data_IF_993022593545
#
_entry.id   IF_993022593545
#
_cell.length_a   1.000
_cell.length_b   1.000
_cell.length_c   1.000
_cell.angle_alpha   90.00
_cell.angle_beta   90.00
_cell.angle_gamma   90.00
#
_symmetry.space_group_name_H-M   'P 1'
#
loop_
_entity.id
_entity.type
_entity.pdbx_description
1 polymer ?
#
# COMPACT_ATOMS: atom_id res chain seq x y z
N UNK A 1 2.04 -2.82 -30.55
CA UNK A 1 2.96 -3.13 -29.42
C UNK A 1 2.89 -2.01 -28.71
N UNK A 2 3.53 -0.80 -29.12
CA UNK A 2 4.09 0.15 -28.46
C UNK A 2 2.83 0.90 -27.63
N UNK A 3 1.61 0.95 -27.50
CA UNK A 3 0.40 1.05 -26.59
C UNK A 3 0.35 0.37 -25.64
N UNK A 4 0.46 -0.97 -25.95
CA UNK A 4 0.65 -2.13 -24.37
C UNK A 4 1.56 -1.99 -23.52
N UNK A 5 3.17 -2.11 -24.46
CA UNK A 5 4.31 -1.92 -23.61
C UNK A 5 3.99 -0.68 -22.74
N UNK A 6 3.41 0.29 -23.10
CA UNK A 6 3.68 1.62 -22.55
C UNK A 6 2.93 1.67 -21.40
N UNK A 7 1.40 0.67 -21.45
CA UNK A 7 0.66 0.60 -20.57
C UNK A 7 1.12 0.10 -19.29
N UNK A 8 1.86 -0.80 -19.74
CA UNK A 8 2.47 -2.22 -18.58
C UNK A 8 3.57 -1.35 -18.01
N UNK A 9 4.29 -0.63 -18.64
CA UNK A 9 5.76 0.31 -18.25
C UNK A 9 5.38 1.30 -17.50
N UNK A 10 4.10 1.82 -17.19
CA UNK A 10 3.21 2.38 -15.85
C UNK A 10 3.58 2.32 -14.99
N UNK A 11 3.06 0.77 -14.84
CA UNK A 11 2.92 -0.07 -13.29
C UNK A 11 4.36 -0.81 -13.37
N UNK A 12 5.01 -1.26 -14.27
CA UNK A 12 6.26 -1.91 -14.33
C UNK A 12 7.19 -0.60 -13.29
N UNK A 13 7.65 -0.14 -13.39
CA UNK A 13 8.58 0.79 -13.24
C UNK A 13 8.33 1.76 -11.58
N UNK A 14 6.86 2.00 -11.20
CA UNK A 14 6.54 2.90 -10.68
C UNK A 14 6.62 2.30 -9.54
N UNK A 15 7.12 3.39 -8.69
CA UNK A 15 7.66 3.24 -6.61
C UNK A 15 6.71 3.82 -6.28
N UNK A 16 6.56 3.70 -4.60
CA UNK A 16 5.80 4.23 -3.72
C UNK A 16 6.45 4.42 -2.60
N UNK A 17 6.91 5.46 -1.72
CA UNK A 17 7.30 5.73 -1.27
C UNK A 17 6.56 5.81 0.02
N UNK A 18 6.20 4.81 1.35
CA UNK A 18 5.50 5.12 2.65
C UNK A 18 6.43 5.53 3.41
N UNK A 19 6.00 7.23 4.15
CA UNK A 19 6.98 8.30 4.99
C UNK A 19 5.43 8.53 6.19
N UNK A 20 6.47 7.76 7.45
CA UNK A 20 5.46 7.92 8.68
C UNK A 20 4.87 9.06 9.75
N UNK A 21 5.72 10.06 8.77
CA UNK A 21 4.52 11.37 9.43
C UNK A 21 4.01 11.76 8.37
N UNK A 22 3.05 11.39 7.14
CA UNK A 22 2.31 11.45 6.12
C UNK A 22 0.70 10.92 6.81
N UNK A 23 -0.48 11.49 6.64
CA UNK A 23 -1.58 11.02 6.73
C UNK A 23 -2.15 9.96 6.68
N UNK A 24 -2.62 9.38 6.55
CA UNK A 24 -3.48 7.78 6.15
C UNK A 24 -3.80 8.20 4.83
N UNK A 25 -4.85 9.23 5.14
CA UNK A 25 -5.43 9.49 3.65
C UNK A 25 -4.43 9.84 2.58
N UNK A 26 -3.56 10.86 2.87
CA UNK A 26 -2.35 10.91 1.72
C UNK A 26 -1.61 9.66 1.37
N UNK A 27 -1.33 8.84 2.21
CA UNK A 27 -0.63 7.36 1.59
C UNK A 27 -1.70 6.85 0.76
N UNK A 28 -2.94 6.50 1.36
CA UNK A 28 -4.26 5.86 0.66
C UNK A 28 -4.24 6.68 -1.11
N UNK A 29 -4.27 7.72 -1.21
CA UNK A 29 -4.26 8.74 -2.10
C UNK A 29 -3.04 8.60 -3.30
N UNK A 30 -1.88 8.23 -2.42
CA UNK A 30 -0.55 8.43 -3.73
C UNK A 30 -0.45 7.02 -3.76
N UNK A 31 -0.90 5.92 -3.15
CA UNK A 31 -0.89 4.40 -3.94
C UNK A 31 -1.81 3.89 -4.66
N UNK A 32 -3.60 4.86 -4.43
CA UNK A 32 -3.84 4.94 -5.80
C UNK A 32 -3.63 5.35 -6.92
N UNK A 33 -3.26 6.95 -6.98
CA UNK A 33 -2.65 7.69 -7.57
C UNK A 33 -1.23 6.37 -8.87
N UNK A 34 -0.92 5.59 -7.54
CA UNK A 34 1.01 4.99 -8.34
C UNK A 34 0.11 3.55 -9.36
N UNK A 35 -0.87 2.91 -8.20
CA UNK A 35 -0.83 1.74 -8.64
C UNK A 35 -2.52 1.00 -9.13
N UNK A 36 -3.36 2.51 -8.89
CA UNK A 36 -5.17 2.11 -9.32
C UNK A 36 -5.45 0.90 -8.66
N UNK A 37 -4.98 0.83 -7.19
CA UNK A 37 -5.75 -0.05 -5.86
C UNK A 37 -5.74 0.95 -4.42
N UNK A 38 -6.82 0.49 -4.00
CA UNK A 38 -7.24 1.07 -2.56
C UNK A 38 -6.32 0.50 -1.75
N UNK A 39 -5.66 1.48 -0.84
CA UNK A 39 -4.99 1.10 0.72
C UNK A 39 -5.67 0.89 1.46
N UNK A 40 -6.04 0.76 2.42
CA UNK A 40 -6.89 0.90 3.63
C UNK A 40 -6.25 0.24 5.07
N UNK A 41 -6.11 1.42 5.70
CA UNK A 41 -5.71 1.04 7.09
C UNK A 41 -6.68 1.02 8.22
N UNK A 42 -6.19 -0.23 8.77
CA UNK A 42 -6.75 -0.52 10.26
C UNK A 42 -6.09 -0.31 11.30
N UNK A 43 -7.43 -0.18 12.55
CA UNK A 43 -6.87 -0.17 13.79
C UNK A 43 -7.57 -1.24 14.34
N UNK A 44 -7.38 -2.35 14.48
CA UNK A 44 -8.23 -3.84 15.04
C UNK A 44 -8.84 -4.06 13.74
N UNK A 45 -9.89 -4.27 14.08
CA UNK A 45 -11.10 -5.02 13.18
C UNK A 45 -11.26 -3.59 12.54
N UNK A 46 -11.38 -2.44 12.66
CA UNK A 46 -11.99 -1.33 12.41
C UNK A 46 -11.10 -0.28 11.30
N UNK A 47 -11.77 0.77 10.60
CA UNK A 47 -11.26 0.97 9.73
C UNK A 47 -10.63 2.33 10.21
N UNK A 48 -9.16 2.70 10.24
CA UNK A 48 -8.66 4.04 11.34
C UNK A 48 -8.93 5.13 10.20
N UNK A 49 -8.59 5.85 11.26
CA UNK A 49 -9.44 7.45 10.98
C UNK A 49 -7.83 7.92 10.02
N UNK A 50 -8.44 8.25 8.75
CA UNK A 50 -7.62 8.86 7.72
C UNK A 50 -6.99 10.03 8.05
N UNK A 51 -7.30 11.11 9.10
CA UNK A 51 -7.17 12.49 9.43
C UNK A 51 -5.20 12.03 10.28
N UNK A 52 -5.33 10.56 11.12
CA UNK A 52 -4.03 10.35 11.82
C UNK A 52 -3.17 10.08 10.92
N UNK A 53 -1.75 10.21 11.10
CA UNK A 53 -0.36 10.06 10.24
C UNK A 53 0.03 8.24 10.87
N UNK A 54 0.76 8.45 9.72
CA UNK A 54 0.97 6.33 10.06
C UNK A 54 1.54 6.67 11.53
N UNK A 55 2.38 7.85 12.05
CA UNK A 55 3.18 7.20 13.62
C UNK A 55 2.36 7.25 14.35
N UNK A 56 1.39 8.07 14.30
CA UNK A 56 0.18 7.99 14.87
C UNK A 56 -0.48 6.78 15.16
N UNK A 57 -0.83 6.10 14.10
CA UNK A 57 -1.73 4.96 13.94
C UNK A 57 -0.56 4.61 14.92
N UNK A 58 0.49 4.51 14.33
CA UNK A 58 1.61 2.89 14.75
C UNK A 58 1.67 3.10 16.72
N UNK A 59 1.36 4.49 17.01
CA UNK A 59 1.61 4.47 18.40
C UNK A 59 0.23 3.86 19.25
N UNK A 60 -0.65 3.59 18.53
CA UNK A 60 -2.17 2.48 19.05
C UNK A 60 -1.66 1.46 18.80
N UNK A 61 -0.24 0.71 18.87
CA UNK A 61 -0.03 -0.73 18.41
C UNK A 61 1.08 -1.09 19.11
N UNK A 62 1.47 -2.72 19.74
CA UNK A 62 2.37 -2.62 20.51
C UNK A 62 3.76 -2.49 19.96
N UNK A 63 3.90 -2.49 18.54
CA UNK A 63 4.94 -3.46 17.92
C UNK A 63 5.78 -1.35 17.57
N UNK A 64 6.94 -1.00 17.76
CA UNK A 64 7.83 0.29 17.13
C UNK A 64 7.66 0.01 16.21
N UNK A 65 7.91 1.48 15.57
CA UNK A 65 8.01 1.93 14.22
C UNK A 65 9.37 1.64 14.23
N UNK A 66 9.91 0.64 12.82
CA UNK A 66 11.63 0.90 12.46
C UNK A 66 11.48 1.78 11.44
N UNK A 67 12.15 3.23 11.88
CA UNK A 67 12.32 4.08 11.53
C UNK A 67 13.63 4.11 10.33
N UNK A 68 13.34 4.17 9.04
CA UNK A 68 14.13 3.66 8.10
C UNK A 68 14.17 5.53 7.34
N UNK A 69 15.19 6.25 7.72
CA UNK A 69 15.39 7.36 6.83
C UNK A 69 15.30 7.68 5.46
N UNK A 70 14.88 6.54 4.79
CA UNK A 70 14.14 6.58 3.35
C UNK A 70 12.93 6.24 3.42
N UNK A 71 12.32 5.64 4.33
CA UNK A 71 10.65 5.22 4.47
C UNK A 71 10.93 4.07 3.90
N UNK A 72 9.85 3.48 3.49
CA UNK A 72 9.22 1.87 3.33
C UNK A 72 8.58 2.08 1.64
N UNK A 73 9.57 1.73 0.61
CA UNK A 73 9.72 1.38 -0.86
C UNK A 73 8.76 0.10 -1.23
N UNK A 74 7.92 0.48 -1.71
CA UNK A 74 6.58 -0.61 -2.40
C UNK A 74 6.96 -0.20 -4.12
N UNK A 75 6.82 -1.97 -5.15
CA UNK A 75 7.54 -1.73 -6.22
C UNK A 75 5.96 -2.84 -6.30
N UNK A 76 6.14 -2.46 -8.09
CA UNK A 76 5.10 -3.40 -8.70
C UNK A 76 5.04 -4.78 -9.10
N UNK A 77 6.43 -4.67 -8.36
CA UNK A 77 6.98 -6.33 -8.65
C UNK A 77 6.53 -7.32 -7.05
N UNK A 78 6.51 -5.96 -6.24
CA UNK A 78 5.98 -7.32 -5.30
C UNK A 78 4.78 -7.67 -4.85
N UNK A 79 5.11 -8.93 -4.31
CA UNK A 79 3.72 -9.66 -4.35
C UNK A 79 2.18 -8.96 -3.27
N UNK A 80 1.17 -8.72 -3.26
CA UNK A 80 0.16 -8.04 -2.56
C UNK A 80 0.49 -8.70 -1.05
N UNK A 81 0.20 -9.74 -0.80
CA UNK A 81 0.50 -10.37 0.53
C UNK A 81 1.81 -9.83 1.03
N UNK A 82 3.12 -9.65 0.70
CA UNK A 82 4.13 -9.45 1.02
C UNK A 82 4.27 -7.91 1.55
N UNK A 83 3.46 -7.15 0.72
CA UNK A 83 3.43 -5.42 0.90
C UNK A 83 2.31 -5.64 2.41
N UNK A 84 1.42 -6.09 2.26
CA UNK A 84 0.59 -6.23 3.92
C UNK A 84 2.11 -6.32 5.07
N UNK A 85 2.22 -7.67 4.72
CA UNK A 85 3.69 -7.83 5.91
C UNK A 85 4.53 -6.79 6.22
N UNK A 86 4.98 -6.50 5.33
CA UNK A 86 6.08 -4.95 5.09
C UNK A 86 5.20 -3.89 6.26
N UNK A 87 4.23 -3.64 5.35
CA UNK A 87 3.25 -2.09 6.56
C UNK A 87 2.98 -3.57 8.30
N UNK A 88 2.92 -4.12 8.38
CA UNK A 88 2.85 -5.06 9.56
C UNK A 88 4.69 -4.99 10.52
N UNK A 89 5.59 -5.30 9.44
CA UNK A 89 6.66 -5.53 10.12
C UNK A 89 7.37 -4.46 10.33
N UNK A 90 7.44 -3.06 9.52
CA UNK A 90 8.13 -1.91 9.78
C UNK A 90 6.78 -1.06 10.50
N UNK A 91 5.72 -1.03 10.75
CA UNK A 91 5.04 -0.06 11.43
C UNK A 91 3.92 -0.84 12.01
N UNK A 92 4.21 -2.09 12.53
CA UNK A 92 2.91 -2.42 13.24
C UNK A 92 1.64 -2.45 12.67
N UNK A 93 1.12 -2.02 11.58
CA UNK A 93 0.23 -1.48 11.32
C UNK A 93 -0.82 -2.66 10.35
N UNK A 94 -1.87 -2.66 10.28
CA UNK A 94 -2.62 -3.92 9.49
C UNK A 94 -2.82 -2.87 8.38
N UNK A 95 -3.11 -3.47 7.13
CA UNK A 95 -3.22 -3.03 6.11
C UNK A 95 -4.38 -3.79 5.21
N UNK A 96 -4.95 -3.44 4.56
CA UNK A 96 -5.56 -4.77 2.98
C UNK A 96 -5.43 -3.47 1.25
N UNK A 97 -5.28 -4.56 0.80
CA UNK A 97 -5.20 -4.11 -0.68
C UNK A 97 -6.35 -4.62 -1.07
N UNK A 98 -7.10 -3.21 -2.11
CA UNK A 98 -8.60 -3.56 -2.53
C UNK A 98 -8.09 -2.88 -3.80
N UNK A 99 -9.26 -3.64 -4.77
CA UNK A 99 -9.31 -3.37 -6.45
C UNK A 99 -9.62 -1.44 -6.38
N UNK A 100 -9.51 -0.99 -7.08
CA UNK A 100 -9.44 0.59 -7.68
C UNK A 100 -10.80 1.28 -6.77
N UNK A 101 -11.51 0.55 -6.75
CA UNK A 101 -13.15 1.06 -5.81
C UNK A 101 -13.30 0.69 -4.69
N UNK A 102 -12.02 0.04 -4.07
CA UNK A 102 -12.22 -0.41 -2.50
C UNK A 102 -13.36 -1.29 -2.12
N UNK A 103 -13.69 -2.12 -3.09
CA UNK A 103 -14.67 -2.59 -2.77
C UNK A 103 -14.40 -4.35 -2.46
N UNK A 104 -13.34 -4.99 -3.23
CA UNK A 104 -13.11 -6.55 -3.55
C UNK A 104 -11.57 -6.89 -2.73
N UNK A 105 -11.38 -7.20 -1.92
CA UNK A 105 -9.52 -7.54 -1.83
C UNK A 105 -9.00 -8.00 -2.90
N UNK A 106 -7.73 -8.19 -3.50
CA UNK A 106 -6.86 -8.37 -4.07
C UNK A 106 -6.64 -9.92 -3.82
N UNK A 107 -6.11 -10.32 -4.46
CA UNK A 107 -4.89 -12.10 -4.26
C UNK A 107 -4.02 -11.81 -3.85
N UNK A 108 -3.84 -12.09 -2.40
CA UNK A 108 -2.47 -11.77 -1.85
C UNK A 108 -1.22 -12.47 -2.85
N UNK A 109 -1.56 -13.50 -3.42
CA UNK A 109 -0.20 -14.44 -4.24
C UNK A 109 0.11 -13.89 -5.27
N UNK A 110 -0.39 -12.80 -6.21
CA UNK A 110 -0.01 -11.78 -6.90
C UNK A 110 0.38 -10.56 -6.81
N UNK A 111 1.22 -9.90 -8.17
CA UNK A 111 2.04 -9.35 -7.63
C UNK A 111 1.31 -7.38 -7.65
N UNK A 112 1.49 -6.54 -7.05
CA UNK A 112 1.07 -5.09 -7.39
C UNK A 112 0.83 -4.80 -8.87
N UNK A 113 1.85 -4.94 -9.82
CA UNK A 113 1.38 -4.72 -10.91
C UNK A 113 0.60 -5.36 -11.76
N UNK A 114 0.51 -6.79 -11.44
CA UNK A 114 -0.81 -7.47 -11.73
C UNK A 114 -2.32 -7.41 -11.33
N UNK A 115 -2.31 -7.02 -10.11
CA UNK A 115 -3.24 -6.19 -9.12
C UNK A 115 -3.96 -5.06 -9.99
N UNK A 116 -3.08 -3.73 -10.26
CA UNK A 116 -3.38 -2.56 -10.64
C UNK A 116 -3.85 -2.94 -12.17
N UNK A 117 -2.53 -4.27 -13.00
CA UNK A 117 -3.82 -4.44 -14.58
C UNK A 117 -5.11 -5.57 -14.62
N UNK A 118 -5.42 -5.85 -13.11
CA UNK A 118 -6.46 -6.48 -13.26
C UNK A 118 -6.85 -8.02 -13.16
N UNK A 119 -5.21 -8.33 -12.95
CA UNK A 119 -5.24 -9.70 -13.94
C UNK A 119 -5.18 -10.63 -12.67
N UNK A 120 -6.83 -10.68 -12.22
CA UNK A 120 -6.60 -12.19 -11.25
C UNK A 120 -8.10 -12.38 -11.42
#
# INVERSE_FOLDING_TARGET
MGILNNFMDKFKNAEFTVAPQKKLKTISADFLKAFDLSLVFYKGVTIADAELTLAALNKKTTKEVKSTAGGLKIKASMKVGDVEKLFDSNFGVTVQIKDKAGKKLVPNEITIGQAARGEY
#
